data_IF_935533319280
#
_entry.id   IF_935533319280
#
_cell.length_a   1.000
_cell.length_b   1.000
_cell.length_c   1.000
_cell.angle_alpha   90.00
_cell.angle_beta   90.00
_cell.angle_gamma   90.00
#
_symmetry.space_group_name_H-M   'P 1'
#
loop_
_entity.id
_entity.type
_entity.pdbx_description
1 polymer ?
#
# COMPACT_ATOMS: atom_id res chain seq x y z
N UNK A 1 5.75 -15.06 -13.90
CA UNK A 1 5.80 -14.21 -13.23
C UNK A 1 7.38 -13.53 -13.67
N UNK A 2 7.54 -13.12 -14.69
CA UNK A 2 8.96 -12.89 -15.11
C UNK A 2 8.97 -11.43 -16.28
N UNK A 3 7.81 -10.67 -15.99
CA UNK A 3 7.51 -9.74 -16.52
C UNK A 3 6.53 -8.43 -16.24
N UNK A 4 6.07 -9.09 -14.61
CA UNK A 4 5.62 -8.21 -14.10
C UNK A 4 6.28 -7.13 -12.90
N UNK A 5 6.07 -5.30 -13.49
CA UNK A 5 6.40 -4.21 -12.71
C UNK A 5 5.68 -4.20 -11.62
N UNK A 6 6.36 -3.76 -10.50
CA UNK A 6 5.67 -3.61 -9.22
C UNK A 6 6.15 -1.42 -8.63
N UNK A 7 5.81 -1.19 -8.45
CA UNK A 7 5.89 -0.01 -7.97
C UNK A 7 5.49 0.14 -6.27
N UNK A 8 6.43 0.99 -5.22
CA UNK A 8 5.77 1.03 -4.22
C UNK A 8 5.61 2.51 -4.24
N UNK A 9 4.25 3.03 -3.53
CA UNK A 9 3.73 3.71 -3.13
C UNK A 9 3.74 4.49 -2.03
N UNK A 10 4.41 5.53 -1.50
CA UNK A 10 4.48 5.67 0.21
C UNK A 10 4.46 7.23 0.36
N UNK A 11 2.80 7.67 0.61
CA UNK A 11 2.68 8.99 1.14
C UNK A 11 3.96 9.45 2.57
N UNK A 12 4.73 10.42 2.34
CA UNK A 12 5.29 10.51 3.73
C UNK A 12 5.24 12.37 4.11
N UNK A 13 5.53 12.24 5.82
CA UNK A 13 4.74 13.80 5.90
C UNK A 13 5.97 13.65 7.51
N UNK A 14 7.30 14.34 7.43
CA UNK A 14 8.49 14.35 8.57
C UNK A 14 9.18 12.76 8.68
N UNK A 15 9.36 12.16 7.49
CA UNK A 15 9.89 10.71 7.63
C UNK A 15 11.50 10.99 8.93
N UNK A 16 10.87 10.31 9.47
CA UNK A 16 11.81 9.58 10.50
C UNK A 16 12.75 8.67 9.70
N UNK A 17 13.93 8.32 11.46
CA UNK A 17 15.15 7.68 11.15
C UNK A 17 14.92 5.93 10.53
N UNK A 18 13.54 6.00 10.91
CA UNK A 18 12.89 4.39 10.28
C UNK A 18 12.30 4.60 8.85
N UNK A 19 12.17 5.16 8.39
CA UNK A 19 11.71 5.11 6.99
C UNK A 19 13.36 5.13 5.89
N UNK A 20 14.49 5.51 6.44
CA UNK A 20 15.63 5.14 6.09
C UNK A 20 15.25 3.29 6.03
N UNK A 21 15.21 2.80 7.02
CA UNK A 21 14.92 1.10 7.26
C UNK A 21 13.84 0.77 6.65
N UNK A 22 12.63 1.54 6.20
CA UNK A 22 11.79 0.82 5.35
C UNK A 22 12.39 0.82 3.72
N UNK A 23 13.09 2.06 3.26
CA UNK A 23 13.50 1.76 2.13
C UNK A 23 14.61 1.23 1.83
N UNK A 24 15.60 0.62 2.62
CA UNK A 24 16.66 -0.70 2.68
C UNK A 24 15.72 -2.15 2.95
N UNK A 25 14.84 -2.37 3.45
CA UNK A 25 13.78 -3.38 3.46
C UNK A 25 13.32 -3.56 2.26
N UNK A 26 12.90 -2.77 1.74
CA UNK A 26 11.71 -3.03 0.24
C UNK A 26 13.48 -2.81 -0.53
N UNK A 27 14.44 -2.33 -0.93
CA UNK A 27 15.12 -2.88 -1.87
C UNK A 27 15.94 -4.47 -1.62
N UNK A 28 15.63 -4.56 -0.32
CA UNK A 28 16.04 -6.19 -0.10
C UNK A 28 14.89 -7.45 -0.39
N UNK A 29 13.76 -6.90 -0.68
CA UNK A 29 13.02 -8.01 -1.41
C UNK A 29 12.91 -8.75 -2.66
N UNK A 30 12.86 -10.20 -2.09
CA UNK A 30 13.15 -10.95 -3.48
C UNK A 30 12.14 -10.87 -4.30
N UNK A 31 11.15 -10.25 -4.82
CA UNK A 31 10.77 -10.11 -5.85
C UNK A 31 11.41 -8.01 -6.34
N UNK A 32 11.78 -8.15 -7.18
CA UNK A 32 12.40 -6.86 -7.79
C UNK A 32 11.14 -5.67 -7.68
N UNK A 33 11.29 -4.44 -6.90
CA UNK A 33 11.01 -3.40 -6.84
C UNK A 33 10.97 -2.49 -8.24
N UNK A 34 10.52 -1.64 -9.39
CA UNK A 34 11.21 -1.19 -10.30
C UNK A 34 11.18 0.26 -9.94
N UNK A 35 10.26 1.09 -9.23
CA UNK A 35 10.71 2.13 -8.32
C UNK A 35 9.90 2.35 -6.98
N UNK A 36 10.37 2.98 -6.20
CA UNK A 36 9.63 3.53 -5.43
C UNK A 36 9.38 5.11 -4.86
N UNK A 37 8.26 5.31 -5.36
CA UNK A 37 7.14 6.69 -5.44
C UNK A 37 6.92 7.28 -3.95
N UNK A 38 8.03 8.47 -3.61
CA UNK A 38 7.43 8.84 -2.70
C UNK A 38 6.97 10.11 -2.58
N UNK A 39 5.93 10.44 -1.80
CA UNK A 39 4.65 11.82 -1.78
C UNK A 39 5.12 12.37 -0.92
N UNK A 40 6.47 13.25 -0.72
CA UNK A 40 6.80 13.90 0.32
C UNK A 40 6.18 15.41 0.68
N UNK A 41 5.66 15.22 1.92
CA UNK A 41 4.29 16.48 2.06
C UNK A 41 5.73 17.65 2.76
N UNK A 42 6.00 18.48 2.01
CA UNK A 42 7.07 19.31 2.64
C UNK A 42 8.24 19.42 2.51
N UNK A 43 8.96 19.77 1.47
CA UNK A 43 10.49 19.59 1.14
C UNK A 43 11.05 19.80 2.31
N UNK A 44 10.95 20.73 3.28
CA UNK A 44 11.85 21.24 3.85
C UNK A 44 12.14 19.90 5.25
N UNK A 45 11.15 18.91 5.35
CA UNK A 45 11.95 17.18 6.20
C UNK A 45 11.98 16.74 5.38
N UNK A 46 12.56 16.89 3.87
CA UNK A 46 13.03 15.86 3.28
C UNK A 46 14.63 15.56 3.70
N UNK A 47 15.14 14.53 3.62
CA UNK A 47 16.47 14.28 3.75
C UNK A 47 16.63 14.16 2.27
N UNK A 48 17.94 14.45 1.73
CA UNK A 48 17.95 14.50 0.03
C UNK A 48 18.78 13.35 -0.09
N UNK A 49 19.64 13.01 1.37
CA UNK A 49 20.88 11.73 1.25
C UNK A 49 19.91 10.35 0.98
N UNK A 50 19.12 10.59 1.04
CA UNK A 50 17.94 9.66 0.56
C UNK A 50 18.00 9.13 -0.59
N UNK A 51 17.75 10.10 -1.43
CA UNK A 51 18.03 9.94 -3.21
C UNK A 51 19.37 9.48 -3.41
N UNK A 52 20.42 10.15 -2.89
CA UNK A 52 21.69 10.00 -3.34
C UNK A 52 21.95 8.12 -3.21
N UNK A 53 21.71 7.75 -1.51
CA UNK A 53 21.84 6.71 -1.43
C UNK A 53 20.75 5.24 -2.27
N UNK A 54 19.68 5.69 -2.54
CA UNK A 54 18.73 4.80 -3.15
C UNK A 54 18.27 5.07 -4.51
N UNK A 55 18.95 4.83 -5.58
CA UNK A 55 18.72 5.29 -6.77
C UNK A 55 17.23 4.91 -7.26
N UNK A 56 16.87 3.88 -6.69
CA UNK A 56 15.22 3.24 -6.92
C UNK A 56 14.32 4.30 -6.43
N UNK A 57 14.37 5.41 -6.01
CA UNK A 57 13.60 6.59 -5.58
C UNK A 57 13.33 7.40 -6.06
N UNK A 58 12.03 7.61 -6.50
CA UNK A 58 11.01 9.06 -7.06
C UNK A 58 10.38 9.54 -6.41
N UNK A 59 11.19 10.94 -5.90
CA UNK A 59 10.40 12.36 -5.09
C UNK A 59 9.53 13.05 -5.71
N UNK A 60 8.34 13.22 -5.49
CA UNK A 60 7.64 14.54 -5.36
C UNK A 60 7.21 15.36 -4.30
N UNK A 61 7.66 16.33 -4.40
CA UNK A 61 7.42 17.07 -2.95
C UNK A 61 5.54 17.86 -3.29
N UNK A 62 4.73 17.84 -2.12
CA UNK A 62 3.83 18.63 -1.99
C UNK A 62 3.77 19.58 -0.69
N UNK A 63 2.74 20.36 -0.93
CA UNK A 63 2.82 21.54 0.10
C UNK A 63 1.44 20.62 1.56
N UNK A 64 1.44 20.90 2.80
CA UNK A 64 0.61 20.53 3.38
C UNK A 64 -0.50 20.76 2.90
N UNK A 65 -0.93 21.91 2.32
CA UNK A 65 -2.62 22.50 2.18
C UNK A 65 -3.23 21.38 0.82
N UNK A 66 -2.22 20.89 0.15
CA UNK A 66 -2.55 19.99 -1.33
C UNK A 66 -2.60 18.12 -0.81
N UNK A 67 -2.17 18.20 0.48
CA UNK A 67 -2.34 16.36 1.10
C UNK A 67 -3.76 16.57 0.98
N UNK A 68 -3.85 15.70 0.92
CA UNK A 68 -5.26 14.51 1.18
C UNK A 68 -4.93 13.29 1.00
N UNK A 69 -5.34 12.18 1.65
CA UNK A 69 -5.03 10.99 1.45
C UNK A 69 -5.65 10.19 0.26
N UNK A 70 -6.74 10.64 -0.32
CA UNK A 70 -6.82 9.86 -1.30
C UNK A 70 -6.24 10.48 -2.58
N UNK A 71 -6.62 11.86 -2.71
CA UNK A 71 -6.21 12.62 -3.82
C UNK A 71 -4.72 12.80 -4.33
N UNK A 72 -3.48 12.38 -2.92
CA UNK A 72 -2.16 12.28 -2.88
C UNK A 72 -2.37 10.87 -3.39
N UNK A 73 -2.62 9.70 -3.28
CA UNK A 73 -2.12 8.22 -3.54
C UNK A 73 -2.99 7.88 -5.13
N UNK A 74 -3.95 8.76 -5.39
CA UNK A 74 -4.58 8.56 -6.95
C UNK A 74 -3.18 9.43 -7.54
N UNK A 75 -3.01 10.65 -7.41
CA UNK A 75 -1.89 11.19 -8.04
C UNK A 75 -0.80 10.22 -8.07
N UNK A 76 -0.10 10.03 -6.81
CA UNK A 76 1.17 8.63 -7.40
C UNK A 76 0.62 7.53 -8.31
N UNK A 77 -0.78 6.90 -8.27
CA UNK A 77 -1.38 5.85 -9.04
C UNK A 77 -0.79 6.28 -10.54
N UNK A 78 -1.30 8.04 -10.58
CA UNK A 78 -0.94 8.36 -12.21
C UNK A 78 0.55 8.15 -12.74
N UNK A 79 1.79 8.42 -11.61
CA UNK A 79 3.10 8.44 -12.24
C UNK A 79 3.31 6.92 -11.84
N UNK A 80 2.68 6.23 -11.94
CA UNK A 80 3.16 4.58 -11.86
C UNK A 80 2.54 4.14 -13.51
N UNK A 81 3.51 3.51 -14.19
CA UNK A 81 3.53 2.76 -15.58
C UNK A 81 3.58 1.34 -14.78
N UNK A 82 3.80 0.89 -13.82
CA UNK A 82 3.68 -0.43 -13.35
C UNK A 82 2.37 -1.43 -13.33
N UNK A 83 2.65 -3.04 -13.86
CA UNK A 83 1.62 -3.51 -13.30
C UNK A 83 1.10 -3.36 -12.67
N UNK A 84 1.81 -3.73 -11.20
CA UNK A 84 0.98 -3.76 -9.78
C UNK A 84 1.62 -2.50 -9.28
N UNK A 85 0.97 -1.76 -8.33
CA UNK A 85 1.24 -1.07 -7.86
C UNK A 85 0.60 -1.22 -6.16
N UNK A 86 1.95 -0.97 -5.44
CA UNK A 86 2.00 -1.40 -3.69
C UNK A 86 1.95 -0.62 -3.16
N UNK A 87 0.51 -0.07 -2.28
CA UNK A 87 0.50 1.44 -1.69
C UNK A 87 1.11 0.97 0.10
N UNK A 88 2.26 1.83 0.62
CA UNK A 88 2.27 1.83 2.18
C UNK A 88 2.57 3.27 2.82
N UNK A 89 2.01 2.85 4.08
CA UNK A 89 2.54 3.99 4.99
C UNK A 89 3.95 3.98 5.62
N UNK A 90 4.38 5.28 5.41
CA UNK A 90 5.87 5.31 5.53
C UNK A 90 6.44 4.97 7.29
N UNK A 91 5.58 4.70 8.17
CA UNK A 91 6.02 3.47 8.99
C UNK A 91 5.85 2.27 9.35
N UNK A 92 5.42 1.27 8.15
CA UNK A 92 4.88 -0.24 7.49
C UNK A 92 6.52 -0.41 6.91
N UNK A 93 7.02 -1.56 8.20
CA UNK A 93 8.38 -2.17 7.91
C UNK A 93 7.91 -3.37 7.50
N UNK A 94 8.52 -3.97 6.49
CA UNK A 94 8.17 -5.20 5.97
C UNK A 94 8.95 -6.61 7.16
N UNK A 95 8.24 -7.35 7.29
CA UNK A 95 8.67 -8.03 8.77
C UNK A 95 9.70 -9.04 7.89
N UNK A 96 9.35 -10.22 6.52
CA UNK A 96 10.55 -10.05 5.72
C UNK A 96 11.16 -9.56 3.98
N UNK A 97 11.90 -10.00 3.69
CA UNK A 97 12.10 -10.11 1.88
C UNK A 97 10.69 -10.55 1.08
N UNK A 98 10.00 -11.62 1.73
CA UNK A 98 8.70 -12.30 0.40
C UNK A 98 7.64 -11.15 0.64
N UNK A 99 7.77 -9.99 1.64
CA UNK A 99 6.22 -9.81 1.62
C UNK A 99 5.75 -9.07 0.15
N UNK A 100 6.44 -8.47 -1.11
CA UNK A 100 6.54 -7.96 -2.46
C UNK A 100 5.94 -9.36 -3.13
N UNK A 101 6.67 -10.37 -3.13
CA UNK A 101 6.84 -11.49 -3.67
C UNK A 101 5.50 -12.30 -3.28
N UNK A 102 4.69 -12.27 -2.11
CA UNK A 102 3.32 -12.18 -1.67
C UNK A 102 2.22 -12.00 -2.18
N UNK A 103 2.40 -10.43 -2.25
CA UNK A 103 1.10 -9.46 -2.41
C UNK A 103 1.26 -9.60 -4.30
N UNK A 104 2.38 -9.98 -5.15
CA UNK A 104 2.31 -10.30 -6.37
C UNK A 104 1.76 -11.86 -6.48
N UNK A 105 1.75 -12.81 -5.70
CA UNK A 105 1.73 -13.73 -5.95
C UNK A 105 0.18 -13.69 -5.40
N UNK A 106 -0.23 -13.50 -4.94
CA UNK A 106 -1.87 -13.64 -4.42
C UNK A 106 -2.95 -12.29 -5.20
N UNK A 107 -2.30 -11.87 -5.93
CA UNK A 107 -2.84 -11.01 -7.52
C UNK A 107 -3.19 -11.79 -8.39
N UNK A 108 -2.12 -12.88 -8.64
CA UNK A 108 -1.39 -13.60 -9.91
C UNK A 108 -1.70 -15.13 -9.97
N UNK A 109 -2.89 -15.37 -9.21
CA UNK A 109 -3.41 -16.86 -8.22
C UNK A 109 -4.41 -16.71 -9.53
N UNK A 110 -4.97 -15.72 -8.88
CA UNK A 110 -6.61 -15.64 -9.32
C UNK A 110 -6.63 -14.46 -10.55
N UNK A 111 -6.91 -14.55 -11.41
CA UNK A 111 -7.33 -13.25 -12.23
C UNK A 111 -8.54 -12.18 -12.54
N UNK A 112 -9.20 -12.96 -11.47
CA UNK A 112 -10.82 -12.03 -10.74
C UNK A 112 -10.09 -10.96 -9.72
N UNK A 113 -8.28 -12.01 -8.66
CA UNK A 113 -8.12 -10.88 -7.96
C UNK A 113 -8.17 -9.40 -7.97
N UNK A 114 -8.43 -8.67 -7.91
CA UNK A 114 -7.95 -7.10 -8.14
C UNK A 114 -7.17 -6.37 -7.05
N UNK A 115 -7.26 -6.88 -6.00
CA UNK A 115 -6.33 -6.25 -4.69
C UNK A 115 -5.79 -7.52 -3.66
N UNK A 116 -4.52 -6.96 -3.10
CA UNK A 116 -4.08 -8.40 -1.98
C UNK A 116 -3.28 -6.70 -0.79
N UNK A 117 -3.93 -7.58 0.44
CA UNK A 117 -3.15 -6.61 1.75
C UNK A 117 -2.53 -7.06 2.47
N UNK A 118 -1.43 -7.06 2.81
CA UNK A 118 -0.74 -7.79 4.13
C UNK A 118 -1.31 -7.63 5.55
N UNK A 119 -0.69 -8.57 6.03
CA UNK A 119 -1.53 -8.90 7.54
C UNK A 119 -0.70 -7.41 8.40
N UNK A 120 -0.76 -6.74 9.01
CA UNK A 120 -0.24 -6.07 10.40
C UNK A 120 0.16 -6.58 11.44
N UNK A 121 1.42 -6.88 11.66
CA UNK A 121 2.08 -7.65 13.04
C UNK A 121 2.18 -6.29 13.87
N UNK A 122 1.60 -6.37 15.00
CA UNK A 122 1.12 -5.90 16.28
C UNK A 122 3.28 -5.41 16.67
N UNK A 123 3.19 -4.59 17.18
CA UNK A 123 5.13 -4.17 17.35
C UNK A 123 4.70 -4.85 18.78
N UNK A 124 6.28 -5.71 19.22
CA UNK A 124 6.44 -5.91 20.48
C UNK A 124 6.12 -5.72 21.80
N UNK A 125 6.51 -3.75 21.72
CA UNK A 125 6.06 -3.15 22.48
C UNK A 125 4.58 -2.66 22.84
N UNK A 126 3.81 -3.01 21.76
CA UNK A 126 2.46 -2.33 21.32
C UNK A 126 1.56 -2.65 22.93
N UNK A 127 0.63 -1.79 23.33
CA UNK A 127 -0.49 -1.75 23.96
C UNK A 127 -1.36 -2.85 23.79
N UNK A 128 -2.47 -3.68 25.04
CA UNK A 128 -3.05 -4.97 24.91
C UNK A 128 -4.06 -4.74 23.81
N UNK A 129 -4.32 -3.13 23.96
CA UNK A 129 -5.62 -2.65 22.79
C UNK A 129 -5.09 -3.09 21.25
N UNK A 130 -3.44 -2.47 21.46
CA UNK A 130 -3.55 -2.25 19.35
C UNK A 130 -3.22 -4.14 19.29
N UNK A 131 -2.85 -4.72 19.95
CA UNK A 131 -2.38 -6.18 20.05
C UNK A 131 -3.78 -6.91 19.17
N UNK A 132 -4.68 -6.88 20.39
CA UNK A 132 -6.21 -7.02 20.42
C UNK A 132 -6.93 -6.89 18.68
N UNK A 133 -7.18 -5.71 18.75
CA UNK A 133 -7.35 -4.45 17.14
C UNK A 133 -6.58 -5.17 16.00
N UNK A 134 -5.11 -5.33 16.30
CA UNK A 134 -4.93 -6.46 14.80
C UNK A 134 -5.34 -7.61 14.85
N UNK A 135 -5.30 -8.23 15.90
CA UNK A 135 -5.32 -9.80 15.80
C UNK A 135 -6.76 -10.09 14.99
N UNK A 136 -7.65 -9.32 15.61
CA UNK A 136 -9.53 -8.65 15.08
C UNK A 136 -9.58 -8.80 13.36
N UNK A 137 -8.47 -7.86 13.13
CA UNK A 137 -8.31 -7.38 11.78
C UNK A 137 -8.08 -8.19 10.69
N UNK A 138 -6.70 -8.75 11.23
CA UNK A 138 -6.23 -8.94 10.27
C UNK A 138 -5.50 -10.88 11.29
N UNK A 139 -6.44 -11.61 10.56
CA UNK A 139 -6.08 -13.21 11.08
C UNK A 139 -5.19 -13.80 10.68
N UNK A 140 -4.91 -14.70 11.11
CA UNK A 140 -3.40 -15.61 11.00
C UNK A 140 -3.34 -16.48 10.13
N UNK A 141 -4.78 -16.53 9.37
CA UNK A 141 -4.40 -17.46 7.96
C UNK A 141 -4.79 -16.14 7.00
N UNK A 142 -4.24 -16.78 5.33
CA UNK A 142 -4.84 -15.40 4.70
C UNK A 142 -6.28 -16.19 3.93
N UNK A 143 -7.56 -15.32 3.26
CA UNK A 143 -8.59 -15.73 2.82
C UNK A 143 -8.66 -14.19 2.02
N UNK A 144 -9.14 -15.26 0.64
CA UNK A 144 -10.00 -14.64 -0.42
C UNK A 144 -10.95 -13.88 -0.10
N UNK A 145 -11.65 -12.95 -0.06
CA UNK A 145 -13.08 -12.13 0.03
C UNK A 145 -13.65 -12.00 -1.36
N UNK A 146 -14.63 -12.03 -1.46
CA UNK A 146 -16.08 -11.62 -2.55
C UNK A 146 -17.00 -11.11 -2.23
N UNK A 147 -17.75 -10.46 -3.07
CA UNK A 147 -19.05 -9.95 -3.12
C UNK A 147 -20.25 -11.04 -2.11
N UNK A 148 -19.89 -12.14 -2.36
CA UNK A 148 -20.80 -13.34 -2.13
C UNK A 148 -20.25 -13.84 -0.48
N UNK A 149 -19.43 -13.39 0.29
CA UNK A 149 -19.30 -13.25 1.45
C UNK A 149 -19.64 -12.19 2.47
N UNK A 150 -20.46 -11.75 1.78
CA UNK A 150 -21.42 -10.20 2.73
C UNK A 150 -22.16 -10.97 3.53
N UNK A 151 -22.69 -11.59 3.27
CA UNK A 151 -23.88 -12.39 4.20
C UNK A 151 -23.05 -12.96 5.45
N UNK A 152 -21.73 -13.14 5.64
CA UNK A 152 -20.58 -13.64 6.59
C UNK A 152 -20.15 -12.17 7.64
N UNK A 153 -19.61 -11.70 6.66
CA UNK A 153 -18.34 -10.98 6.93
C UNK A 153 -18.84 -9.37 7.45
N UNK A 154 -20.42 -8.97 6.71
CA UNK A 154 -20.92 -7.98 6.72
C UNK A 154 -19.87 -6.82 5.68
N UNK A 155 -19.72 -5.40 6.27
CA UNK A 155 -19.01 -4.41 5.72
C UNK A 155 -17.07 -5.09 5.92
N UNK A 156 -16.77 -6.02 6.40
CA UNK A 156 -15.33 -6.57 6.64
C UNK A 156 -14.99 -7.19 5.54
N UNK A 157 -15.80 -7.96 4.49
CA UNK A 157 -16.11 -8.18 3.32
C UNK A 157 -15.05 -7.18 2.06
N UNK A 158 -15.03 -5.83 2.51
CA UNK A 158 -14.29 -4.72 1.74
C UNK A 158 -13.08 -4.64 2.24
N UNK A 159 -12.86 -4.93 3.70
CA UNK A 159 -12.01 -4.35 4.39
C UNK A 159 -10.74 -4.81 3.92
N UNK A 160 -10.30 -3.85 3.55
CA UNK A 160 -8.40 -3.41 2.77
C UNK A 160 -7.44 -2.35 3.46
N UNK A 161 -6.26 -2.16 3.43
CA UNK A 161 -5.41 -1.20 4.28
C UNK A 161 -4.63 -0.99 3.29
N UNK A 162 -4.50 0.51 3.24
CA UNK A 162 -3.52 1.11 2.23
C UNK A 162 -1.78 1.50 3.41
N UNK A 163 -1.71 0.30 4.57
CA UNK A 163 -0.90 0.22 5.50
C UNK A 163 -0.16 -0.29 4.56
N UNK A 164 -0.45 -1.24 4.06
CA UNK A 164 0.21 -2.26 2.75
C UNK A 164 -0.70 -3.03 1.92
N UNK A 165 -1.28 -2.50 0.96
CA UNK A 165 -1.82 -3.12 -0.08
C UNK A 165 -1.30 -3.10 -1.09
N UNK A 166 -1.53 -4.28 -2.15
CA UNK A 166 -1.07 -4.10 -3.79
C UNK A 166 -2.34 -4.44 -4.40
N UNK A 167 -2.36 -3.39 -5.33
CA UNK A 167 -3.29 -3.26 -6.70
C UNK A 167 -3.13 -3.59 -8.23
N UNK A 168 -3.24 -4.57 -9.07
CA UNK A 168 -3.57 -4.31 -10.48
C UNK A 168 -3.90 -3.38 -10.84
N UNK A 169 -3.23 -2.57 -11.53
CA UNK A 169 -3.32 -1.43 -12.29
C UNK A 169 -4.37 -0.97 -13.48
N UNK A 170 -4.57 -2.09 -13.83
CA UNK A 170 -5.31 -1.97 -15.11
C UNK A 170 -6.98 -2.20 -14.65
N UNK A 171 -7.34 -3.06 -13.36
CA UNK A 171 -8.42 -2.63 -12.72
C UNK A 171 -8.97 -1.59 -11.92
N UNK A 172 -7.59 -1.18 -11.17
CA UNK A 172 -7.38 0.08 -10.67
C UNK A 172 -8.17 1.33 -11.46
N UNK A 173 -7.68 1.47 -12.43
CA UNK A 173 -7.78 2.36 -13.98
C UNK A 173 -9.39 2.20 -14.09
N UNK A 174 -9.97 1.01 -14.44
CA UNK A 174 -11.00 0.68 -14.90
C UNK A 174 -11.88 0.86 -13.80
N UNK A 175 -11.85 1.07 -12.72
CA UNK A 175 -12.76 1.33 -11.77
C UNK A 175 -12.36 2.99 -11.51
N UNK A 176 -11.70 3.69 -11.84
CA UNK A 176 -11.80 5.19 -11.40
C UNK A 176 -10.70 5.63 -10.52
N UNK A 177 -10.25 4.76 -9.91
CA UNK A 177 -8.91 4.67 -8.92
C UNK A 177 -9.49 4.90 -7.47
N UNK A 178 -8.93 5.99 -6.71
CA UNK A 178 -9.22 6.42 -5.25
C UNK A 178 -9.88 7.47 -5.30
N UNK A 179 -11.22 7.80 -4.76
CA UNK A 179 -11.87 9.12 -4.47
C UNK A 179 -10.49 10.36 -4.02
N UNK A 180 -10.86 11.63 -4.54
CA UNK A 180 -9.81 12.45 -4.21
C UNK A 180 -10.06 13.54 -3.60
N UNK A 181 -11.32 13.11 -2.52
CA UNK A 181 -11.21 13.80 -1.44
C UNK A 181 -12.40 12.94 -0.19
N UNK A 182 -11.49 12.38 0.00
CA UNK A 182 -11.13 11.28 1.26
C UNK A 182 -10.15 11.66 2.47
N UNK A 183 -10.49 12.00 3.74
CA UNK A 183 -9.80 12.31 5.30
C UNK A 183 -9.07 11.12 5.64
N UNK A 184 -9.87 9.66 5.07
CA UNK A 184 -9.27 8.81 5.47
C UNK A 184 -10.63 7.79 4.56
N UNK A 185 -10.28 6.04 5.01
CA UNK A 185 -10.83 4.53 4.16
C UNK A 185 -11.29 5.02 2.73
N UNK A 186 -10.19 5.77 2.31
CA UNK A 186 -10.36 5.79 0.75
C UNK A 186 -10.31 4.68 -0.24
N UNK A 187 -9.48 3.48 0.70
CA UNK A 187 -9.21 2.10 0.66
C UNK A 187 -10.47 1.05 0.29
N UNK A 188 -11.14 0.98 1.32
CA UNK A 188 -12.64 0.84 1.71
C UNK A 188 -13.78 1.29 0.50
N UNK A 189 -13.87 2.66 0.29
CA UNK A 189 -14.21 3.12 -0.94
C UNK A 189 -14.28 2.30 -1.97
N UNK A 190 -13.15 2.17 -2.72
CA UNK A 190 -12.71 1.52 -3.46
C UNK A 190 -12.65 0.18 -3.81
N UNK A 191 -12.85 -0.53 -2.42
CA UNK A 191 -13.12 -1.95 -2.73
C UNK A 191 -14.86 -2.22 -2.76
N UNK A 192 -15.62 -1.13 -1.65
CA UNK A 192 -17.07 -1.68 -2.32
C UNK A 192 -17.82 -0.85 -3.74
N UNK A 193 -16.77 -0.25 -3.68
CA UNK A 193 -16.75 0.06 -5.50
C UNK A 193 -16.79 -0.91 -6.50
N UNK A 194 -15.34 -1.43 -6.69
CA UNK A 194 -15.09 -2.90 -6.97
C UNK A 194 -15.99 -4.06 -7.06
N UNK A 195 -16.63 -3.91 -5.83
CA UNK A 195 -17.95 -5.20 -5.95
C UNK A 195 -19.27 -4.89 -6.29
N UNK A 196 -19.26 -3.73 -7.44
CA UNK A 196 -20.62 -3.80 -7.86
C UNK A 196 -20.11 -3.37 -9.70
N UNK A 197 -19.00 -4.11 -9.81
CA UNK A 197 -18.44 -4.05 -11.58
C UNK A 197 -17.83 -5.50 -11.62
#
# INVERSE_FOLDING_TARGET
>A
MENIKVDVIIPAYHPGKEFSTLIERLTKQTFPIHRIIVMNTEETYWNKELEEKFSILEVHHLKKQEFDHGATRAWAAELSDADVMVFMTQDALPADKSLIENLVKALTEDEKTGAAYARQLPNENCSFVEKYTRSFNYPDRSAVKTKDDLPVYGIKTFFCSNVCAAYKRDIYQKLGGFVRKAIFNEDMIYEIGRAHV
#
